data_IF_586774699042
#
_entry.id   IF_586774699042
#
_cell.length_a   1.000
_cell.length_b   1.000
_cell.length_c   1.000
_cell.angle_alpha   90.00
_cell.angle_beta   90.00
_cell.angle_gamma   90.00
#
_symmetry.space_group_name_H-M   'P 1'
#
loop_
_entity.id
_entity.type
_entity.pdbx_description
1 polymer ?
#
# COMPACT_ATOMS: atom_id res chain seq x y z
N UNK A 1 0.64 -12.38 -25.62
CA UNK A 1 0.50 -11.01 -25.47
C UNK A 1 0.69 -11.05 -24.16
N UNK A 2 1.27 -10.03 -23.76
CA UNK A 2 1.65 -9.53 -22.07
C UNK A 2 0.48 -8.62 -21.49
N UNK A 3 -0.22 -9.94 -20.72
CA UNK A 3 -1.06 -9.11 -20.33
C UNK A 3 -0.93 -7.82 -18.96
N UNK A 4 -0.66 -6.68 -19.43
CA UNK A 4 -0.24 -5.11 -18.46
C UNK A 4 -0.86 -5.15 -17.18
N UNK A 5 -2.07 -5.28 -17.54
CA UNK A 5 -3.15 -5.77 -16.27
C UNK A 5 -2.77 -6.66 -15.17
N UNK A 6 -2.36 -7.69 -16.10
CA UNK A 6 -2.30 -8.69 -14.91
C UNK A 6 -0.73 -8.38 -14.26
N UNK A 7 0.28 -7.96 -14.85
CA UNK A 7 1.31 -7.62 -14.47
C UNK A 7 1.81 -6.33 -13.04
N UNK A 8 0.40 -5.57 -13.41
CA UNK A 8 -0.06 -4.19 -12.53
C UNK A 8 -0.66 -4.97 -11.41
N UNK A 9 -1.63 -6.03 -11.55
CA UNK A 9 -1.73 -6.64 -10.61
C UNK A 9 -1.18 -7.32 -9.15
N UNK A 10 -0.10 -8.24 -9.75
CA UNK A 10 1.21 -9.00 -9.50
C UNK A 10 1.60 -7.89 -8.63
N UNK A 11 2.17 -6.75 -9.28
CA UNK A 11 3.23 -5.63 -8.61
C UNK A 11 2.65 -4.86 -7.49
N UNK A 12 1.51 -4.95 -7.46
CA UNK A 12 0.51 -3.96 -6.81
C UNK A 12 0.16 -4.99 -5.48
N UNK A 13 0.45 -6.36 -5.56
CA UNK A 13 -0.36 -7.21 -4.70
C UNK A 13 -1.52 -7.42 -4.76
N UNK A 14 -2.36 -6.84 -5.15
CA UNK A 14 -3.84 -7.07 -5.50
C UNK A 14 -5.09 -7.70 -6.85
N UNK A 15 -5.81 -8.16 -6.31
CA UNK A 15 -6.26 -8.92 -7.75
C UNK A 15 -7.13 -7.77 -9.04
N UNK A 16 -6.77 -8.60 -9.89
CA UNK A 16 -7.56 -7.61 -10.87
C UNK A 16 -8.72 -6.94 -10.88
N UNK A 17 -9.76 -7.81 -10.02
CA UNK A 17 -10.94 -7.15 -9.82
C UNK A 17 -11.09 -5.57 -8.78
N UNK A 18 -10.20 -5.46 -7.99
CA UNK A 18 -9.77 -4.53 -7.29
C UNK A 18 -9.18 -3.26 -8.13
N UNK A 19 -8.28 -3.84 -8.75
CA UNK A 19 -7.99 -2.61 -9.70
C UNK A 19 -9.14 -1.81 -10.71
N UNK A 20 -10.14 -2.78 -11.17
CA UNK A 20 -11.29 -2.24 -11.55
C UNK A 20 -12.09 -1.57 -11.10
N UNK A 21 -12.28 -1.89 -9.90
CA UNK A 21 -13.33 -1.01 -8.68
C UNK A 21 -12.40 0.06 -8.72
N UNK A 22 -11.28 0.10 -8.39
CA UNK A 22 -10.71 1.30 -7.71
C UNK A 22 -10.19 2.38 -9.11
N UNK A 23 -10.42 1.86 -10.05
CA UNK A 23 -10.14 2.86 -10.97
C UNK A 23 -11.69 3.14 -11.89
N UNK A 24 -12.51 2.54 -11.35
CA UNK A 24 -13.80 2.76 -11.99
C UNK A 24 -13.81 2.48 -13.16
N UNK A 25 -13.59 1.09 -13.70
CA UNK A 25 -13.50 0.52 -15.21
C UNK A 25 -13.25 -0.39 -15.24
N UNK A 26 -14.17 -1.32 -15.88
CA UNK A 26 -14.18 -2.40 -16.35
C UNK A 26 -13.27 -3.24 -16.66
N UNK A 27 -12.93 -4.57 -16.64
CA UNK A 27 -11.87 -5.64 -16.90
C UNK A 27 -11.26 -5.38 -18.76
N UNK A 28 -12.91 -4.72 -19.40
CA UNK A 28 -12.64 -4.62 -20.69
C UNK A 28 -11.74 -3.57 -21.15
N UNK A 29 -12.59 -2.58 -20.76
CA UNK A 29 -11.82 -1.31 -20.89
C UNK A 29 -10.53 -1.15 -20.36
N UNK A 30 -9.88 -1.93 -19.27
CA UNK A 30 -9.07 -1.62 -18.32
C UNK A 30 -7.77 -2.47 -19.98
N UNK A 31 -8.26 -3.62 -20.22
CA UNK A 31 -7.81 -4.33 -21.45
C UNK A 31 -7.14 -3.65 -22.12
N UNK A 32 -8.24 -3.05 -22.86
CA UNK A 32 -8.26 -1.84 -24.34
C UNK A 32 -7.55 -0.79 -24.02
N UNK A 33 -7.65 -0.31 -22.86
CA UNK A 33 -6.61 1.15 -22.58
C UNK A 33 -4.81 0.55 -22.54
N UNK A 34 -4.99 -0.15 -21.76
CA UNK A 34 -3.54 -0.72 -21.56
C UNK A 34 -2.79 -2.01 -22.28
N UNK A 35 -3.32 -2.53 -23.09
CA UNK A 35 -3.07 -3.68 -23.58
C UNK A 35 -2.94 -3.59 -25.24
N UNK A 36 -2.99 -2.38 -25.72
CA UNK A 36 -3.11 -1.67 -27.20
C UNK A 36 -1.53 -1.11 -27.44
N UNK A 37 -0.56 -1.63 -28.50
CA UNK A 37 0.56 -1.77 -28.75
C UNK A 37 1.00 -0.27 -29.27
N UNK A 38 0.20 0.56 -28.96
CA UNK A 38 0.05 2.07 -29.44
C UNK A 38 -0.83 2.78 -28.58
N UNK A 39 -0.39 4.06 -28.21
CA UNK A 39 -1.45 4.31 -27.22
C UNK A 39 -2.59 4.94 -28.46
N UNK A 40 -3.30 4.50 -28.57
CA UNK A 40 -4.56 4.97 -29.49
C UNK A 40 -5.40 6.05 -28.45
N UNK A 41 -5.65 5.80 -26.88
CA UNK A 41 -6.35 6.90 -26.10
C UNK A 41 -5.84 7.60 -25.09
N UNK A 42 -5.03 8.58 -25.59
CA UNK A 42 -3.32 9.11 -24.68
C UNK A 42 -4.24 9.84 -23.08
N UNK A 43 -5.65 10.26 -23.45
CA UNK A 43 -6.27 10.67 -22.08
C UNK A 43 -6.68 9.85 -21.16
N UNK A 44 -7.50 8.73 -21.66
CA UNK A 44 -7.93 7.54 -20.97
C UNK A 44 -6.69 6.93 -20.43
N UNK A 45 -5.84 6.55 -21.07
CA UNK A 45 -4.44 5.92 -20.65
C UNK A 45 -3.79 7.26 -19.16
N UNK A 46 -3.56 7.91 -19.67
CA UNK A 46 -3.02 8.96 -18.68
C UNK A 46 -3.98 9.19 -17.65
N UNK A 47 -5.45 8.93 -17.55
CA UNK A 47 -5.85 9.07 -16.40
C UNK A 47 -6.25 7.92 -15.61
N UNK A 48 -6.04 6.60 -16.30
CA UNK A 48 -5.56 4.66 -15.77
C UNK A 48 -4.76 5.19 -14.87
N UNK A 49 -3.75 5.79 -14.96
CA UNK A 49 -2.08 5.69 -14.74
C UNK A 49 -2.00 6.57 -13.72
N UNK A 50 -2.43 7.90 -13.60
CA UNK A 50 -3.25 8.54 -12.56
C UNK A 50 -3.74 7.91 -11.48
N UNK A 51 -4.72 7.18 -12.09
CA UNK A 51 -5.31 6.50 -10.85
C UNK A 51 -4.48 5.40 -10.38
N UNK A 52 -3.68 4.37 -11.00
CA UNK A 52 -3.10 3.75 -10.26
C UNK A 52 -1.62 4.39 -9.50
N UNK A 53 -1.38 5.49 -9.90
CA UNK A 53 -0.60 5.91 -8.74
C UNK A 53 -1.14 6.26 -7.77
N UNK A 54 -2.26 6.66 -7.70
CA UNK A 54 -2.92 6.64 -6.20
C UNK A 54 -3.67 5.67 -5.30
N UNK A 55 -3.43 4.76 -6.53
CA UNK A 55 -3.92 3.42 -5.72
C UNK A 55 -2.22 3.03 -4.71
N UNK A 56 -1.41 3.22 -5.31
CA UNK A 56 0.25 3.12 -5.01
C UNK A 56 0.19 3.47 -3.64
N UNK A 57 0.19 4.84 -3.75
CA UNK A 57 0.20 5.39 -2.56
C UNK A 57 -0.76 4.90 -1.16
N UNK A 58 -2.21 4.88 -1.54
CA UNK A 58 -2.70 3.95 -0.63
C UNK A 58 -2.77 3.30 0.10
N UNK A 59 -2.14 2.26 -0.71
CA UNK A 59 -1.39 0.78 -0.21
C UNK A 59 -0.26 1.12 0.86
N UNK A 60 0.70 1.83 0.00
CA UNK A 60 1.89 1.97 0.72
C UNK A 60 1.61 2.73 2.52
N UNK A 61 0.44 3.89 2.36
CA UNK A 61 -0.16 4.34 3.57
C UNK A 61 -0.53 3.71 4.74
N UNK A 62 -1.47 2.48 3.79
CA UNK A 62 -1.63 1.54 5.03
C UNK A 62 -0.75 -0.06 5.37
N UNK A 63 -0.11 -0.11 4.61
CA UNK A 63 0.96 -1.01 5.03
C UNK A 63 2.55 -0.06 5.94
N UNK A 64 2.46 1.05 6.13
CA UNK A 64 2.52 1.86 6.95
C UNK A 64 1.95 1.99 8.34
N UNK A 65 0.50 2.38 8.00
CA UNK A 65 -0.09 2.16 8.93
C UNK A 65 -0.12 0.62 10.08
N UNK A 66 0.19 -0.37 9.01
CA UNK A 66 -0.18 -1.78 9.66
C UNK A 66 1.24 -2.04 10.43
N UNK A 67 2.50 -1.27 9.95
CA UNK A 67 3.39 -1.35 10.34
C UNK A 67 3.53 -1.01 12.19
N UNK A 68 3.29 0.37 11.58
CA UNK A 68 3.49 1.12 12.86
C UNK A 68 2.60 0.45 13.85
N UNK A 69 1.39 0.17 13.56
CA UNK A 69 0.77 -0.77 15.20
C UNK A 69 1.13 -2.30 15.53
N UNK A 70 1.93 -2.40 14.30
CA UNK A 70 2.50 -4.19 15.09
C UNK A 70 3.90 -3.55 15.71
N UNK A 71 4.51 -2.54 15.76
CA UNK A 71 5.50 -2.15 16.18
C UNK A 71 5.20 -1.55 17.61
N UNK A 72 4.14 -0.47 17.79
CA UNK A 72 3.47 -0.38 18.73
C UNK A 72 2.73 -1.89 20.13
N UNK A 73 2.26 -2.89 19.08
CA UNK A 73 1.86 -3.80 19.93
C UNK A 73 3.40 -4.98 20.60
N UNK A 74 4.24 -4.87 20.09
CA UNK A 74 5.69 -5.33 20.14
C UNK A 74 6.08 -4.55 21.36
N UNK A 75 6.19 -3.47 21.14
CA UNK A 75 6.92 -2.10 22.16
C UNK A 75 5.92 -2.61 23.50
N UNK A 76 4.30 -2.48 23.48
CA UNK A 76 3.91 -2.37 24.94
C UNK A 76 3.86 -4.13 25.57
N UNK A 77 4.27 -5.01 24.91
CA UNK A 77 4.43 -6.84 24.91
C UNK A 77 5.67 -6.42 26.26
N UNK A 78 6.72 -6.12 25.21
CA UNK A 78 7.85 -6.09 26.05
C UNK A 78 7.94 -5.06 27.14
N UNK A 79 7.43 -3.60 27.47
CA UNK A 79 6.97 -3.13 28.36
C UNK A 79 6.00 -3.78 29.42
N UNK A 80 5.24 -4.61 29.03
CA UNK A 80 5.10 -5.43 30.08
C UNK A 80 5.58 -6.60 30.91
N UNK A 81 6.35 -7.34 29.84
CA UNK A 81 7.40 -8.39 30.19
C UNK A 81 8.29 -7.31 31.61
N UNK A 82 9.21 -6.59 31.02
CA UNK A 82 9.91 -5.66 31.85
C UNK A 82 9.40 -5.35 33.33
N UNK A 83 8.31 -4.95 33.43
CA UNK A 83 6.96 -4.42 34.55
C UNK A 83 7.22 -5.65 35.56
N UNK A 84 7.09 -6.93 34.87
CA UNK A 84 6.56 -8.23 35.52
C UNK A 84 8.11 -8.49 36.24
N UNK A 85 9.11 -8.25 35.86
CA UNK A 85 10.84 -8.34 36.27
C UNK A 85 10.94 -7.06 37.14
N UNK A 86 10.28 -6.25 37.30
CA UNK A 86 10.89 -4.52 37.78
C UNK A 86 11.74 -4.17 37.01
N UNK A 87 12.24 -3.88 35.92
CA UNK A 87 12.68 -3.61 34.71
C UNK A 87 11.93 -3.11 33.78
N UNK A 88 12.00 -1.48 34.02
CA UNK A 88 11.48 -0.38 33.10
C UNK A 88 11.81 -0.27 32.04
N UNK A 89 11.45 -0.67 30.55
CA UNK A 89 12.14 -0.03 29.38
C UNK A 89 11.32 1.09 28.69
N UNK A 90 11.34 1.95 29.25
CA UNK A 90 10.96 3.42 28.73
C UNK A 90 12.34 3.69 28.08
N UNK A 91 12.24 4.72 26.71
CA UNK A 91 13.28 5.17 26.54
C UNK A 91 13.78 6.61 27.82
N UNK A 92 15.58 5.92 27.96
CA UNK A 92 15.16 6.82 28.66
C UNK A 92 15.37 8.53 28.09
N UNK A 93 13.86 8.93 28.56
CA UNK A 93 13.70 10.07 28.78
C UNK A 93 15.13 10.88 29.68
N UNK A 94 15.61 11.23 29.11
CA UNK A 94 16.44 12.31 29.70
C UNK A 94 15.85 13.34 30.54
N UNK A 95 16.30 12.99 31.98
CA UNK A 95 15.81 13.70 32.61
C UNK A 95 16.18 15.34 32.72
N UNK A 96 16.43 15.91 31.60
CA UNK A 96 16.81 17.14 31.35
C UNK A 96 16.13 17.64 30.01
N UNK A 97 15.36 16.95 29.42
CA UNK A 97 14.75 17.83 28.11
C UNK A 97 13.27 17.99 29.05
N UNK A 98 13.81 19.67 28.72
CA UNK A 98 13.01 20.39 29.79
C UNK A 98 11.87 20.90 28.62
#
# INVERSE_FOLDING_TARGET
MNNLLLNIADEFEVSMEVLCMETGRSRLEMQRILGADSIIYPGEFKAVMDQLLMLSHEIRDKEIARTLAEDQRRRKYLRTIGQKYGIHLGQNEDPFEF
#
